data_IF_755264442851
#
_entry.id   IF_755264442851
#
_cell.length_a   1.000
_cell.length_b   1.000
_cell.length_c   1.000
_cell.angle_alpha   90.00
_cell.angle_beta   90.00
_cell.angle_gamma   90.00
#
_symmetry.space_group_name_H-M   'P 1'
#
loop_
_entity.id
_entity.type
_entity.pdbx_description
1 polymer ?
#
# COMPACT_ATOMS: atom_id res chain seq x y z
N UNK A 1 -91.96 -3.74 -14.57
CA UNK A 1 -91.53 -3.56 -13.22
C UNK A 1 -90.52 -4.22 -13.20
N UNK A 2 -88.89 -4.24 -12.91
CA UNK A 2 -88.02 -4.95 -12.24
C UNK A 2 -87.13 -5.27 -13.41
N UNK A 3 -86.04 -5.10 -13.51
CA UNK A 3 -84.50 -5.82 -13.34
C UNK A 3 -84.40 -7.38 -13.70
N UNK A 4 -83.22 -7.59 -13.83
CA UNK A 4 -82.11 -6.94 -14.23
C UNK A 4 -80.94 -8.26 -14.71
N UNK A 5 -79.96 -7.72 -15.74
CA UNK A 5 -78.76 -7.61 -15.85
C UNK A 5 -78.09 -9.72 -15.37
N UNK A 6 -77.38 -10.43 -16.75
CA UNK A 6 -76.27 -10.41 -16.87
C UNK A 6 -75.51 -10.70 -18.11
N UNK A 7 -74.45 -10.40 -18.14
CA UNK A 7 -73.45 -9.75 -19.16
C UNK A 7 -72.31 -11.28 -20.12
N UNK A 8 -71.36 -11.00 -20.59
CA UNK A 8 -70.84 -11.24 -22.48
C UNK A 8 -69.73 -11.92 -22.16
N UNK A 9 -69.56 -11.72 -23.72
CA UNK A 9 -68.32 -12.26 -24.09
C UNK A 9 -67.83 -11.01 -25.35
N UNK A 10 -66.88 -10.27 -25.16
CA UNK A 10 -66.10 -10.47 -26.09
C UNK A 10 -64.51 -9.49 -25.67
N UNK A 11 -63.87 -10.47 -26.26
CA UNK A 11 -62.15 -9.75 -26.56
C UNK A 11 -61.77 -8.22 -26.82
N UNK A 12 -60.95 -7.51 -26.22
CA UNK A 12 -60.54 -6.77 -26.26
C UNK A 12 -58.74 -6.58 -26.33
N UNK A 13 -57.96 -6.77 -27.26
CA UNK A 13 -56.87 -6.84 -27.47
C UNK A 13 -56.32 -5.00 -26.56
N UNK A 14 -55.02 -5.36 -26.00
CA UNK A 14 -54.45 -4.20 -25.25
C UNK A 14 -53.07 -4.09 -25.81
N UNK A 15 -52.70 -3.46 -26.34
CA UNK A 15 -51.44 -3.03 -26.88
C UNK A 15 -50.71 -2.67 -25.79
N UNK A 16 -49.72 -3.37 -25.14
CA UNK A 16 -49.45 -2.18 -23.91
C UNK A 16 -47.30 -1.82 -24.66
N UNK A 17 -47.83 -0.93 -24.93
CA UNK A 17 -46.04 -0.21 -25.10
C UNK A 17 -45.04 -0.04 -23.89
N UNK A 18 -44.55 -1.35 -23.45
CA UNK A 18 -43.12 -1.23 -22.55
C UNK A 18 -41.94 -0.01 -23.01
N UNK A 19 -42.30 1.01 -22.25
CA UNK A 19 -40.84 2.14 -22.61
C UNK A 19 -39.66 1.03 -21.73
N UNK A 20 -39.06 0.33 -22.22
CA UNK A 20 -37.58 0.02 -21.82
C UNK A 20 -36.71 1.25 -21.14
N UNK A 21 -36.85 1.86 -20.36
CA UNK A 21 -35.91 3.14 -20.02
C UNK A 21 -34.24 2.43 -20.05
N UNK A 22 -33.90 2.27 -20.75
CA UNK A 22 -32.52 2.31 -20.78
C UNK A 22 -31.88 3.83 -19.46
N UNK A 23 -31.52 3.22 -18.44
CA UNK A 23 -31.08 4.37 -17.53
C UNK A 23 -29.24 3.47 -18.33
N UNK A 24 -28.71 4.78 -18.93
CA UNK A 24 -27.37 5.14 -19.33
C UNK A 24 -27.18 5.52 -18.14
N UNK A 25 -26.49 4.87 -17.02
CA UNK A 25 -25.50 4.81 -16.09
C UNK A 25 -24.51 5.14 -17.09
N UNK A 26 -23.98 6.62 -17.52
CA UNK A 26 -23.06 7.86 -17.76
C UNK A 26 -21.87 7.16 -16.37
N UNK A 27 -21.15 5.85 -16.18
CA UNK A 27 -20.06 5.72 -15.19
C UNK A 27 -19.56 6.66 -16.31
N UNK A 28 -19.08 8.19 -15.63
CA UNK A 28 -18.27 8.71 -15.38
C UNK A 28 -17.28 7.42 -14.87
N UNK A 29 -16.14 7.43 -15.96
CA UNK A 29 -14.89 6.96 -15.56
C UNK A 29 -14.44 8.03 -14.75
N UNK A 30 -14.67 8.03 -12.92
CA UNK A 30 -13.69 8.86 -12.62
C UNK A 30 -12.49 8.83 -12.85
N UNK A 31 -12.23 9.63 -13.87
CA UNK A 31 -10.60 9.66 -13.64
C UNK A 31 -9.82 9.64 -12.63
N UNK A 32 -9.00 8.66 -12.10
CA UNK A 32 -8.78 8.73 -10.55
C UNK A 32 -8.04 9.88 -10.31
N UNK A 33 -8.64 10.69 -9.42
CA UNK A 33 -8.09 12.32 -9.04
C UNK A 33 -6.62 12.14 -9.15
N UNK A 34 -5.97 13.01 -9.15
CA UNK A 34 -4.06 13.05 -8.24
C UNK A 34 -4.74 12.71 -6.84
N UNK A 35 -3.73 11.98 -6.22
CA UNK A 35 -3.33 12.13 -4.35
C UNK A 35 -2.60 12.63 -3.99
N UNK A 36 -1.94 13.61 -5.17
CA UNK A 36 -0.75 14.32 -4.55
C UNK A 36 -1.61 15.67 -3.29
N UNK A 37 -0.45 15.55 -2.34
CA UNK A 37 -0.87 16.28 -1.09
C UNK A 37 -2.22 15.65 -0.07
N UNK A 38 -2.41 14.75 -0.58
CA UNK A 38 -3.32 13.60 0.42
C UNK A 38 -2.87 13.20 1.59
N UNK A 39 -3.21 13.41 2.55
CA UNK A 39 -3.03 13.16 4.36
C UNK A 39 -4.25 12.25 4.90
N UNK A 40 -3.63 10.68 4.55
CA UNK A 40 -4.20 9.92 5.64
C UNK A 40 -3.97 10.21 6.98
N UNK A 41 -5.27 9.65 7.35
CA UNK A 41 -5.54 9.01 9.09
C UNK A 41 -6.32 8.57 9.24
N UNK A 42 -6.13 7.90 10.67
CA UNK A 42 -6.92 7.41 11.50
C UNK A 42 -8.16 7.57 11.57
N UNK A 43 -9.64 6.79 11.32
CA UNK A 43 -11.21 7.63 11.49
C UNK A 43 -10.88 7.60 12.59
N UNK A 44 -11.90 8.36 13.86
CA UNK A 44 -11.99 9.03 15.40
C UNK A 44 -12.41 7.83 16.00
N UNK A 45 -12.84 6.19 15.22
CA UNK A 45 -13.31 5.24 15.70
C UNK A 45 -12.38 4.20 15.67
N UNK A 46 -11.10 4.23 14.98
CA UNK A 46 -9.92 3.41 14.93
C UNK A 46 -9.96 2.27 13.96
N UNK A 47 -10.85 2.55 13.42
CA UNK A 47 -11.76 1.46 12.25
C UNK A 47 -11.39 0.97 10.58
N UNK A 48 -11.24 2.60 10.22
CA UNK A 48 -10.94 2.44 8.51
C UNK A 48 -10.28 3.67 8.82
N UNK A 49 -9.35 4.17 7.41
CA UNK A 49 -8.45 5.20 7.14
C UNK A 49 -9.71 6.75 6.51
N UNK A 50 -9.18 8.06 6.58
CA UNK A 50 -10.11 9.04 6.36
C UNK A 50 -9.14 10.23 5.69
N UNK A 51 -9.52 10.80 4.88
CA UNK A 51 -8.51 11.54 4.17
C UNK A 51 -8.56 12.79 5.66
N UNK A 52 -7.78 14.13 4.80
CA UNK A 52 -7.51 15.63 5.69
C UNK A 52 -9.09 16.08 5.82
N UNK A 53 -10.02 15.86 4.73
CA UNK A 53 -11.36 16.40 5.21
C UNK A 53 -12.18 15.49 5.76
N UNK A 54 -11.66 14.30 6.36
CA UNK A 54 -13.05 13.17 6.98
C UNK A 54 -13.71 12.40 5.60
N UNK A 55 -12.98 12.34 4.98
CA UNK A 55 -13.96 11.28 3.65
C UNK A 55 -12.98 9.80 4.01
N UNK A 56 -13.59 8.74 3.96
CA UNK A 56 -13.24 7.67 4.01
C UNK A 56 -12.53 7.39 2.68
N UNK A 57 -11.33 6.65 3.20
CA UNK A 57 -10.72 6.27 2.37
C UNK A 57 -10.35 4.33 2.30
N UNK A 58 -10.75 3.76 1.38
CA UNK A 58 -10.94 2.62 1.16
C UNK A 58 -9.81 2.16 0.35
N UNK A 59 -8.79 1.22 1.51
CA UNK A 59 -7.96 0.67 0.89
C UNK A 59 -8.00 -0.48 0.13
N UNK A 60 -7.28 -0.83 -1.50
CA UNK A 60 -7.43 -1.80 -2.12
C UNK A 60 -6.22 -1.89 -3.30
N UNK A 61 -5.03 -2.35 -2.00
CA UNK A 61 -3.62 -2.46 -2.65
C UNK A 61 -3.25 -3.64 -3.76
N UNK A 62 -2.65 -3.35 -4.66
CA UNK A 62 -2.04 -4.40 -5.38
C UNK A 62 -0.81 -4.38 -5.08
N UNK A 63 0.13 -5.42 -5.35
CA UNK A 63 1.51 -5.60 -4.54
C UNK A 63 2.56 -5.65 -6.31
N UNK A 64 3.63 -5.11 -5.65
CA UNK A 64 4.44 -5.16 -7.16
C UNK A 64 5.96 -5.08 -6.68
N UNK A 65 6.27 -5.86 -5.99
CA UNK A 65 7.37 -5.88 -4.82
C UNK A 65 8.79 -5.11 -5.26
N UNK A 66 9.09 -5.37 -6.32
CA UNK A 66 10.54 -4.87 -7.29
C UNK A 66 9.95 -3.68 -8.24
N UNK A 67 9.38 -3.01 -8.21
CA UNK A 67 8.56 -2.13 -8.87
C UNK A 67 9.86 -1.26 -9.17
N UNK A 68 10.76 -0.81 -8.28
CA UNK A 68 11.84 0.13 -8.59
C UNK A 68 13.04 -0.25 -9.07
N UNK A 69 13.31 -1.64 -9.19
CA UNK A 69 14.28 -2.46 -9.89
C UNK A 69 14.29 -2.77 -11.11
N UNK A 70 13.07 -3.40 -11.45
CA UNK A 70 13.21 -4.71 -12.45
C UNK A 70 12.27 -4.07 -13.75
N UNK A 71 11.30 -2.83 -13.31
CA UNK A 71 10.78 -2.39 -14.65
C UNK A 71 11.26 -1.33 -15.37
N UNK A 72 11.40 -0.69 -16.68
CA UNK A 72 11.52 0.49 -17.67
C UNK A 72 10.61 1.34 -17.23
N UNK A 73 10.51 2.56 -17.61
CA UNK A 73 9.48 4.02 -16.96
C UNK A 73 8.06 3.56 -17.51
N UNK A 74 8.44 2.92 -19.38
CA UNK A 74 7.18 2.68 -20.01
C UNK A 74 6.50 1.51 -19.22
N UNK A 75 7.39 0.44 -18.86
CA UNK A 75 6.63 -0.49 -18.38
C UNK A 75 5.68 -0.12 -16.36
N UNK A 76 6.63 0.54 -15.99
CA UNK A 76 5.90 1.48 -14.54
C UNK A 76 4.58 2.25 -15.56
N UNK A 77 4.62 2.47 -16.38
CA UNK A 77 3.34 3.70 -17.02
C UNK A 77 2.11 2.71 -17.00
N UNK A 78 2.48 1.79 -17.92
CA UNK A 78 1.75 0.82 -18.26
C UNK A 78 0.94 0.15 -16.93
N UNK A 79 1.71 -0.43 -16.00
CA UNK A 79 1.27 -1.31 -14.61
C UNK A 79 0.61 0.00 -13.96
N UNK A 80 0.64 0.93 -13.85
CA UNK A 80 0.43 1.88 -13.11
C UNK A 80 -1.17 2.24 -13.64
N UNK A 81 -1.21 2.65 -14.57
CA UNK A 81 -2.65 2.97 -15.80
C UNK A 81 -3.38 1.96 -15.47
N UNK A 82 -2.63 0.23 -15.47
CA UNK A 82 -3.54 -0.60 -15.65
C UNK A 82 -4.38 -0.81 -14.23
N UNK A 83 -3.70 -0.74 -13.04
CA UNK A 83 -3.78 -0.90 -11.73
C UNK A 83 -5.41 0.13 -11.44
N UNK A 84 -4.61 1.78 -11.85
CA UNK A 84 -5.73 2.74 -12.01
C UNK A 84 -7.19 2.49 -11.75
N UNK A 85 -6.86 2.15 -13.63
CA UNK A 85 -8.13 1.60 -14.32
C UNK A 85 -8.66 0.62 -13.47
N UNK A 86 -8.46 -0.65 -13.10
CA UNK A 86 -9.12 -1.54 -12.07
C UNK A 86 -9.44 -1.00 -10.85
N UNK A 87 -9.34 0.27 -10.78
CA UNK A 87 -9.98 0.62 -9.03
C UNK A 87 -9.05 0.63 -7.89
N UNK A 88 -7.69 0.04 -7.85
CA UNK A 88 -6.90 0.35 -6.78
C UNK A 88 -6.20 1.31 -6.60
N UNK A 89 -6.44 1.45 -5.36
CA UNK A 89 -5.87 3.05 -4.47
C UNK A 89 -5.21 2.96 -3.98
N UNK A 90 -4.12 1.69 -3.95
CA UNK A 90 -2.70 1.59 -2.95
C UNK A 90 -1.82 0.62 -3.88
N UNK A 91 -0.54 1.00 -4.13
CA UNK A 91 0.46 0.07 -4.77
C UNK A 91 1.38 -0.66 -3.50
N UNK A 92 1.65 -1.62 -3.35
CA UNK A 92 2.89 -1.85 -2.41
C UNK A 92 3.78 -2.52 -2.93
N UNK A 93 5.34 -1.84 -2.53
CA UNK A 93 6.40 -2.09 -3.09
C UNK A 93 7.54 -1.91 -2.32
N UNK A 94 8.85 -2.62 -2.54
CA UNK A 94 10.22 -2.48 -1.60
C UNK A 94 10.70 -1.01 -1.97
N UNK A 95 11.62 -0.47 -1.17
CA UNK A 95 12.47 0.38 -1.71
C UNK A 95 13.90 -0.10 -1.54
N UNK A 96 13.89 -0.55 -0.16
CA UNK A 96 15.21 -1.56 -0.55
C UNK A 96 15.00 -2.79 -0.30
N UNK A 97 15.36 -3.49 -1.62
CA UNK A 97 15.47 -5.00 -1.85
C UNK A 97 16.51 -5.64 -2.55
N UNK A 98 17.26 -5.91 -1.79
CA UNK A 98 18.75 -6.72 -2.12
C UNK A 98 19.85 -5.91 -1.98
N UNK A 99 21.22 -6.33 -1.65
CA UNK A 99 22.53 -5.48 -1.27
C UNK A 99 23.31 -6.21 -2.61
N UNK A 100 23.22 -7.99 -2.98
CA UNK A 100 23.88 -8.06 -3.87
C UNK A 100 25.03 -7.17 -5.38
N UNK A 101 25.76 -7.40 -5.55
CA UNK A 101 25.93 -7.33 -7.18
C UNK A 101 25.50 -8.22 -7.57
N UNK A 102 25.38 -9.66 -7.69
CA UNK A 102 24.23 -10.58 -8.50
C UNK A 102 23.40 -11.40 -7.34
N UNK A 103 22.22 -12.17 -8.47
CA UNK A 103 21.56 -12.82 -7.66
C UNK A 103 22.26 -14.43 -6.87
N UNK A 104 22.41 -14.58 -5.70
CA UNK A 104 22.76 -16.07 -5.39
C UNK A 104 21.69 -16.37 -4.88
N UNK A 105 22.13 -17.73 -3.32
CA UNK A 105 21.29 -17.97 -2.44
C UNK A 105 20.78 -17.68 -1.37
N UNK A 106 21.66 -16.90 -1.13
CA UNK A 106 21.54 -15.73 0.43
C UNK A 106 21.39 -14.34 -0.16
N UNK A 107 21.35 -13.80 -1.53
CA UNK A 107 21.43 -12.46 -2.06
C UNK A 107 20.56 -12.27 -3.03
N UNK A 108 19.99 -11.43 -3.80
CA UNK A 108 19.15 -10.83 -4.76
C UNK A 108 20.29 -9.49 -5.39
N UNK A 109 20.44 -9.23 -6.57
CA UNK A 109 20.75 -7.89 -7.13
C UNK A 109 20.25 -6.83 -6.44
N UNK A 110 20.48 -6.48 -5.92
CA UNK A 110 20.45 -4.60 -5.74
C UNK A 110 19.58 -3.21 -6.70
N UNK A 111 20.23 -3.69 -7.73
CA UNK A 111 20.17 -2.57 -9.08
C UNK A 111 18.76 -2.34 -9.65
N UNK A 112 18.56 -1.62 -10.09
CA UNK A 112 17.47 -1.03 -11.12
C UNK A 112 18.11 -1.26 -12.36
N UNK A 113 17.08 -1.45 -13.08
CA UNK A 113 17.01 -1.84 -14.66
C UNK A 113 18.03 -0.21 -15.00
N UNK A 114 18.67 0.44 -14.48
CA UNK A 114 19.54 1.50 -14.92
C UNK A 114 20.96 1.12 -14.51
N UNK A 115 21.32 0.18 -13.64
CA UNK A 115 22.15 -0.13 -12.82
C UNK A 115 22.44 -0.02 -11.34
N UNK A 116 22.08 0.92 -11.45
CA UNK A 116 22.09 1.41 -10.48
C UNK A 116 21.70 0.83 -8.61
N UNK A 117 22.37 1.23 -7.11
CA UNK A 117 21.85 0.74 -5.95
C UNK A 117 21.69 2.16 -5.62
N UNK A 118 20.32 1.31 -4.57
CA UNK A 118 20.22 2.53 -3.69
C UNK A 118 20.67 2.79 -2.70
N UNK A 119 21.59 2.55 -2.10
CA UNK A 119 22.70 3.23 -1.59
C UNK A 119 24.27 3.23 -1.94
N UNK A 120 24.73 4.17 -1.39
CA UNK A 120 26.16 4.42 -1.81
C UNK A 120 27.05 3.88 -1.04
N UNK A 121 27.88 2.71 -1.12
CA UNK A 121 28.95 1.89 -0.52
C UNK A 121 27.67 1.35 0.55
N UNK A 122 27.06 0.82 0.37
CA UNK A 122 26.01 0.26 1.17
C UNK A 122 25.68 0.79 2.84
N UNK A 123 26.02 2.24 2.68
CA UNK A 123 25.51 3.01 3.74
C UNK A 123 24.13 3.25 3.99
N UNK A 124 23.56 3.01 5.04
CA UNK A 124 22.14 2.92 4.65
C UNK A 124 21.85 4.99 4.70
N UNK A 125 22.83 5.63 5.24
CA UNK A 125 22.78 7.18 5.52
C UNK A 125 22.49 8.20 4.44
N UNK A 126 23.36 7.04 2.95
CA UNK A 126 23.72 7.56 1.62
C UNK A 126 23.08 6.82 1.10
N UNK A 127 21.84 7.98 0.88
CA UNK A 127 21.03 7.62 -0.48
C UNK A 127 22.19 8.09 -1.86
N UNK A 128 21.52 6.84 -2.71
CA UNK A 128 22.18 7.09 -4.41
C UNK A 128 21.21 7.53 -4.71
N UNK A 129 21.52 9.49 -5.30
CA UNK A 129 20.87 10.12 -6.03
C UNK A 129 20.13 9.71 -7.46
N UNK A 130 20.94 8.96 -8.18
CA UNK A 130 20.65 8.44 -9.45
C UNK A 130 19.40 7.30 -9.47
N UNK A 131 19.24 6.24 -8.06
CA UNK A 131 18.49 4.94 -7.78
C UNK A 131 16.83 5.82 -7.38
N UNK A 132 17.26 7.01 -6.69
CA UNK A 132 16.08 7.47 -6.28
C UNK A 132 15.16 8.87 -6.94
N UNK A 133 16.26 9.42 -8.21
CA UNK A 133 15.44 9.78 -8.85
C UNK A 133 14.73 9.09 -10.14
N UNK A 134 14.58 7.83 -9.87
CA UNK A 134 14.00 6.46 -10.61
C UNK A 134 12.89 6.50 -9.78
N UNK A 135 12.78 6.13 -8.15
CA UNK A 135 11.79 6.08 -7.18
C UNK A 135 10.53 7.39 -7.10
N UNK A 136 11.25 8.70 -7.16
CA UNK A 136 10.64 9.65 -7.06
C UNK A 136 9.45 9.92 -8.74
N UNK A 137 10.08 9.63 -9.64
CA UNK A 137 9.75 9.38 -10.89
C UNK A 137 8.52 8.17 -10.66
N UNK A 138 8.73 7.34 -10.29
CA UNK A 138 7.89 6.12 -9.96
C UNK A 138 6.56 6.58 -9.00
N UNK A 139 6.80 7.10 -7.91
CA UNK A 139 5.67 7.44 -6.82
C UNK A 139 5.38 8.71 -7.10
N UNK A 140 5.89 10.04 -7.54
CA UNK A 140 5.30 10.79 -8.51
C UNK A 140 3.86 10.79 -9.55
N UNK A 141 4.41 9.32 -10.27
CA UNK A 141 3.41 9.21 -11.32
C UNK A 141 2.66 8.43 -10.91
N UNK A 142 2.52 7.74 -10.18
CA UNK A 142 1.70 6.97 -8.89
C UNK A 142 0.19 7.75 -8.47
N UNK A 143 0.81 8.74 -8.23
CA UNK A 143 0.40 9.64 -6.97
C UNK A 143 -0.41 10.74 -8.11
N UNK A 144 0.01 11.41 -9.41
CA UNK A 144 -0.76 11.56 -10.67
C UNK A 144 -2.03 10.66 -10.72
N UNK A 145 -1.53 9.45 -11.19
CA UNK A 145 -2.94 8.40 -11.54
C UNK A 145 -3.68 8.32 -10.35
N UNK A 146 -3.65 8.72 -8.51
CA UNK A 146 -4.19 8.74 -7.58
C UNK A 146 -4.25 7.33 -7.29
N UNK A 147 -3.05 6.97 -7.32
CA UNK A 147 -2.30 5.66 -6.61
C UNK A 147 -1.86 6.23 -5.05
N UNK A 148 -1.55 5.67 -3.85
CA UNK A 148 -0.98 6.22 -2.64
C UNK A 148 0.11 5.13 -2.71
N UNK A 149 1.48 4.91 -2.66
CA UNK A 149 2.47 4.50 -2.24
C UNK A 149 2.56 4.27 -0.89
N UNK A 150 2.59 2.67 -0.82
CA UNK A 150 2.71 1.60 0.39
C UNK A 150 4.10 1.15 0.75
N UNK A 151 5.31 1.66 0.87
CA UNK A 151 6.03 1.16 1.07
C UNK A 151 6.92 0.79 1.53
N UNK A 152 7.37 -0.76 1.87
CA UNK A 152 8.10 -1.43 2.51
C UNK A 152 9.79 -1.07 2.33
N UNK A 153 9.75 -0.61 3.53
CA UNK A 153 11.40 0.37 3.96
C UNK A 153 12.41 -0.57 3.43
N UNK A 154 12.07 -1.93 3.80
CA UNK A 154 13.46 -2.48 3.46
C UNK A 154 12.89 -4.11 3.80
N UNK A 155 13.54 -4.97 2.95
CA UNK A 155 13.26 -6.64 3.44
C UNK A 155 14.15 -6.72 4.77
N UNK A 156 13.41 -7.67 5.60
CA UNK A 156 14.09 -7.87 6.62
C UNK A 156 15.50 -8.40 7.05
N UNK A 157 16.31 -8.89 5.68
CA UNK A 157 17.70 -9.46 5.47
C UNK A 157 18.35 -8.27 5.71
N UNK A 158 18.15 -6.72 5.88
CA UNK A 158 19.14 -5.79 5.62
C UNK A 158 18.95 -5.38 7.53
N UNK A 159 18.57 -5.92 7.90
CA UNK A 159 18.50 -5.48 9.79
C UNK A 159 19.04 -7.05 10.57
N UNK A 160 18.56 -8.34 9.87
CA UNK A 160 18.42 -9.64 10.71
C UNK A 160 19.69 -9.65 10.32
N UNK A 161 19.97 -10.95 11.36
CA UNK A 161 21.48 -11.50 10.82
C UNK A 161 21.61 -12.35 9.68
N UNK A 162 22.31 -11.61 8.97
CA UNK A 162 22.31 -12.21 7.75
C UNK A 162 23.21 -11.52 6.62
N UNK A 163 24.10 -11.77 5.55
CA UNK A 163 24.94 -11.55 4.50
C UNK A 163 24.65 -9.84 4.02
N UNK A 164 22.98 -9.93 4.34
CA UNK A 164 23.06 -8.53 3.66
C UNK A 164 22.55 -7.21 4.72
N UNK A 165 22.70 -7.55 5.73
CA UNK A 165 22.90 -7.12 7.19
C UNK A 165 23.73 -5.37 6.88
N UNK A 166 22.78 -4.35 6.82
CA UNK A 166 23.55 -3.00 7.37
C UNK A 166 22.86 -2.06 8.11
N UNK A 167 21.85 -2.21 8.70
CA UNK A 167 20.88 -1.41 9.65
C UNK A 167 21.69 -1.75 11.25
N UNK A 168 21.58 -0.96 11.68
CA UNK A 168 21.16 -0.73 13.44
C UNK A 168 20.61 0.61 14.07
N UNK A 169 20.26 0.50 15.16
CA UNK A 169 19.25 1.74 15.76
C UNK A 169 19.75 2.76 15.04
N UNK A 170 20.62 3.52 14.98
CA UNK A 170 21.30 4.95 14.71
C UNK A 170 20.85 5.08 13.12
N UNK A 171 21.69 4.27 12.52
CA UNK A 171 21.18 4.61 10.85
C UNK A 171 19.95 3.73 10.51
N UNK A 172 19.30 2.80 11.25
CA UNK A 172 17.80 3.14 10.89
C UNK A 172 17.08 4.19 10.85
N UNK A 173 17.01 4.86 12.41
CA UNK A 173 16.62 6.26 12.02
C UNK A 173 16.53 7.24 11.64
N UNK A 174 17.65 7.23 10.81
CA UNK A 174 18.40 8.20 9.80
C UNK A 174 17.54 7.90 8.42
N UNK A 175 17.99 6.58 8.03
CA UNK A 175 17.23 5.93 6.91
C UNK A 175 15.75 6.67 6.83
N UNK A 176 15.14 5.91 7.79
CA UNK A 176 13.58 6.22 7.61
C UNK A 176 13.36 7.43 7.67
N UNK A 177 13.89 8.79 8.44
CA UNK A 177 13.83 9.98 8.14
C UNK A 177 13.85 10.61 7.20
N UNK A 178 15.28 10.30 6.25
CA UNK A 178 15.94 10.88 5.30
C UNK A 178 14.71 10.43 4.05
N UNK A 179 14.10 9.09 3.96
CA UNK A 179 13.04 8.67 3.24
C UNK A 179 11.72 9.40 3.40
N UNK A 180 11.55 9.93 4.23
CA UNK A 180 10.10 10.30 4.96
C UNK A 180 10.30 11.90 4.51
N UNK A 181 11.67 12.34 5.05
CA UNK A 181 11.98 13.94 4.30
C UNK A 181 11.46 14.11 2.98
N UNK A 182 12.45 13.44 2.14
CA UNK A 182 12.24 13.13 0.74
C UNK A 182 10.80 13.34 0.35
N UNK A 183 9.70 12.34 0.68
CA UNK A 183 8.47 11.98 0.08
C UNK A 183 7.44 12.64 1.34
N UNK A 184 8.06 13.91 1.78
CA UNK A 184 6.70 14.11 2.76
C UNK A 184 5.96 14.94 2.02
N UNK A 185 5.59 15.62 0.79
CA UNK A 185 4.58 15.98 0.30
C UNK A 185 3.61 14.96 -0.68
N UNK A 186 4.42 13.74 -1.16
CA UNK A 186 3.88 12.63 -1.44
C UNK A 186 2.95 11.95 -0.65
N UNK A 187 1.47 11.51 -1.31
CA UNK A 187 0.77 9.90 -0.52
C UNK A 187 1.36 8.84 -1.06
N UNK A 188 2.37 8.57 0.62
CA UNK A 188 2.91 7.66 0.83
C UNK A 188 2.61 7.12 2.11
N UNK A 189 2.84 5.89 2.22
CA UNK A 189 2.36 5.23 3.45
C UNK A 189 3.61 3.92 4.07
N UNK A 190 4.11 3.96 5.01
CA UNK A 190 5.37 3.22 5.14
C UNK A 190 5.22 1.57 6.19
N UNK A 191 5.40 1.09 5.37
CA UNK A 191 5.70 -0.10 5.82
C UNK A 191 7.35 -0.23 6.65
N UNK A 192 7.61 -0.34 8.02
CA UNK A 192 8.78 -0.89 8.75
C UNK A 192 8.57 -2.76 8.61
N UNK A 193 9.59 -3.28 9.31
CA UNK A 193 9.93 -4.83 8.77
C UNK A 193 9.91 -5.46 7.73
N UNK A 194 9.43 -6.14 7.10
CA UNK A 194 9.70 -6.98 6.11
C UNK A 194 9.53 -8.49 5.82
N UNK A 195 8.24 -8.93 5.89
CA UNK A 195 8.81 -10.50 6.41
C UNK A 195 9.22 -11.28 7.18
N UNK A 196 9.57 -10.30 8.43
CA UNK A 196 10.00 -11.45 9.67
C UNK A 196 9.23 -10.91 10.77
N UNK A 197 9.32 -11.70 11.61
CA UNK A 197 9.12 -10.86 12.98
C UNK A 197 10.23 -9.55 13.82
N UNK A 198 9.53 -8.67 14.39
CA UNK A 198 10.73 -8.27 14.68
C UNK A 198 11.95 -8.51 15.87
N UNK A 199 11.61 -9.64 16.52
CA UNK A 199 12.63 -10.32 17.51
C UNK A 199 13.72 -10.02 18.22
N UNK A 200 15.13 -10.13 18.31
CA UNK A 200 15.53 -9.44 18.80
C UNK A 200 16.10 -8.09 18.43
N UNK A 201 15.71 -7.93 17.20
CA UNK A 201 16.60 -6.74 16.21
C UNK A 201 14.96 -5.38 16.29
N UNK A 202 14.29 -5.60 17.52
CA UNK A 202 12.63 -4.54 17.49
C UNK A 202 13.00 -3.19 17.64
N UNK A 203 14.30 -3.02 18.14
CA UNK A 203 14.70 -1.75 18.14
C UNK A 203 14.65 -0.80 17.34
N UNK A 204 15.33 -1.84 15.95
CA UNK A 204 15.67 -1.00 15.40
C UNK A 204 14.89 -0.94 13.97
N UNK A 205 13.89 -1.45 13.92
CA UNK A 205 12.46 -1.39 13.71
C UNK A 205 11.69 -0.31 14.10
N UNK A 206 11.81 -0.16 15.30
CA UNK A 206 11.16 1.40 15.84
C UNK A 206 11.81 2.26 15.66
N UNK A 207 13.27 2.14 15.66
CA UNK A 207 13.94 3.28 15.30
C UNK A 207 14.04 3.55 13.55
N UNK A 208 13.49 3.09 12.80
CA UNK A 208 13.18 3.24 11.49
C UNK A 208 12.19 4.30 11.57
N UNK A 209 11.20 3.37 12.47
CA UNK A 209 9.36 4.19 12.38
C UNK A 209 9.45 5.16 12.87
N UNK A 210 10.07 5.66 13.87
CA UNK A 210 10.35 7.05 14.78
C UNK A 210 10.91 7.43 13.29
N UNK A 211 12.16 7.53 12.36
CA UNK A 211 12.44 8.13 11.31
C UNK A 211 11.01 8.41 10.55
N UNK A 212 10.60 7.38 10.37
CA UNK A 212 9.66 7.60 9.17
C UNK A 212 8.60 9.11 9.72
N UNK A 213 8.22 8.66 11.07
CA UNK A 213 7.35 9.70 11.89
C UNK A 213 8.21 11.40 11.40
N UNK A 214 9.18 11.24 12.17
CA UNK A 214 9.69 12.52 12.58
C UNK A 214 10.67 13.16 10.63
N UNK A 215 10.51 13.02 9.78
CA UNK A 215 11.16 13.13 8.65
C UNK A 215 9.77 13.30 7.80
N UNK A 216 8.58 12.69 8.36
CA UNK A 216 7.30 13.68 7.49
C UNK A 216 6.59 14.39 8.05
N UNK A 217 7.30 15.14 10.13
CA UNK A 217 6.67 15.62 10.16
C UNK A 217 5.01 14.66 11.15
N UNK A 218 4.81 13.64 11.22
CA UNK A 218 3.60 13.20 11.42
C UNK A 218 2.96 12.93 10.45
N UNK A 219 2.99 13.00 8.96
CA UNK A 219 2.27 13.26 7.56
C UNK A 219 1.83 11.89 7.50
N UNK A 220 2.66 10.97 7.66
CA UNK A 220 2.75 9.58 6.56
C UNK A 220 2.01 8.75 7.86
N UNK A 221 1.35 7.70 7.69
CA UNK A 221 1.12 6.54 8.36
C UNK A 221 1.75 5.40 8.14
N UNK A 222 2.43 5.02 9.34
CA UNK A 222 3.05 4.25 9.27
C UNK A 222 2.97 2.58 10.35
N UNK A 223 3.21 1.19 9.56
CA UNK A 223 2.74 0.33 9.92
C UNK A 223 3.92 -1.06 10.08
N UNK A 224 3.66 -2.41 10.28
CA UNK A 224 4.89 -3.04 10.13
C UNK A 224 4.01 -4.47 9.49
N UNK A 225 5.11 -4.85 8.56
CA UNK A 225 4.93 -5.76 7.79
C UNK A 225 5.82 -7.42 7.94
N UNK A 226 4.60 -8.14 8.81
CA UNK A 226 5.10 -9.09 9.43
C UNK A 226 5.38 -10.51 8.84
N UNK A 227 6.09 -11.66 9.18
CA UNK A 227 6.08 -12.56 8.07
C UNK A 227 4.17 -13.55 7.74
N UNK A 228 4.49 -14.47 6.93
CA UNK A 228 3.42 -15.36 6.73
C UNK A 228 2.68 -15.87 8.36
N UNK A 229 1.46 -15.64 8.40
CA UNK A 229 0.72 -16.41 9.33
C UNK A 229 0.86 -15.25 10.86
N UNK A 230 1.19 -14.26 10.72
CA UNK A 230 1.33 -13.01 11.57
C UNK A 230 0.58 -11.72 11.46
N UNK A 231 0.09 -10.99 12.71
CA UNK A 231 -0.06 -9.54 12.75
C UNK A 231 0.46 -8.81 13.22
N UNK A 232 0.63 -7.42 12.93
CA UNK A 232 1.40 -6.40 13.28
C UNK A 232 1.02 -6.51 15.10
N UNK A 233 -0.34 -6.48 15.06
CA UNK A 233 -0.70 -6.59 16.32
C UNK A 233 -0.20 -7.22 17.43
N UNK A 234 0.37 -8.17 17.46
CA UNK A 234 1.01 -9.44 18.21
C UNK A 234 2.24 -8.64 18.97
N UNK A 235 2.73 -7.58 18.15
CA UNK A 235 3.93 -7.02 18.55
C UNK A 235 3.89 -5.65 19.15
N UNK A 236 3.32 -4.65 18.32
CA UNK A 236 3.35 -3.15 18.48
C UNK A 236 2.11 -2.69 18.67
N UNK A 237 0.90 -3.37 18.83
CA UNK A 237 -0.55 -2.59 18.61
C UNK A 237 -0.81 -1.21 19.38
N UNK A 238 0.20 -1.18 20.80
CA UNK A 238 0.66 -0.53 21.22
C UNK A 238 1.33 0.77 21.40
N UNK A 239 2.11 0.37 20.31
CA UNK A 239 3.29 0.95 20.00
C UNK A 239 3.02 2.38 19.31
N UNK A 240 3.33 3.68 20.02
CA UNK A 240 3.05 4.65 19.45
C UNK A 240 3.10 5.23 17.53
N UNK A 241 4.20 5.07 17.28
CA UNK A 241 4.66 4.92 16.24
C UNK A 241 3.74 4.26 15.16
N UNK A 242 3.44 3.06 15.41
CA UNK A 242 1.99 2.28 14.84
C UNK A 242 1.05 2.94 14.54
N UNK A 243 0.28 3.23 13.41
CA UNK A 243 -1.12 3.98 12.92
C UNK A 243 -2.08 3.00 12.82
N UNK A 244 -1.61 1.72 12.02
CA UNK A 244 -2.78 0.56 12.15
C UNK A 244 -2.01 -0.57 11.64
N UNK A 245 -2.83 -1.52 12.08
CA UNK A 245 -2.27 -2.97 12.05
C UNK A 245 -2.12 -3.64 10.38
N UNK A 246 -1.69 -4.43 10.22
CA UNK A 246 -1.37 -5.20 8.80
C UNK A 246 -1.18 -6.71 9.49
N UNK A 247 -1.33 -7.47 8.37
CA UNK A 247 -1.50 -8.65 8.53
C UNK A 247 -0.91 -9.53 7.17
N UNK A 248 -0.32 -10.65 6.85
CA UNK A 248 0.43 -11.32 5.94
C UNK A 248 -0.15 -12.65 6.78
N UNK A 249 -1.68 -13.35 5.82
CA UNK A 249 -1.96 -14.17 5.70
C UNK A 249 -1.54 -15.61 4.94
N UNK A 250 -0.69 -14.78 3.84
CA UNK A 250 -0.43 -16.30 3.10
C UNK A 250 0.74 -16.76 3.30
N UNK A 251 1.20 -17.93 2.38
CA UNK A 251 0.45 -18.45 1.44
C UNK A 251 0.04 -19.66 1.75
N UNK A 252 0.12 -20.25 3.01
CA UNK A 252 -0.33 -21.69 3.05
C UNK A 252 -2.06 -21.93 3.02
N UNK A 253 -2.43 -22.90 2.49
CA UNK A 253 -3.99 -23.20 1.55
C UNK A 253 -4.94 -23.04 2.75
N UNK A 254 -4.69 -23.42 4.10
CA UNK A 254 -5.47 -23.34 5.15
C UNK A 254 -5.24 -21.59 5.88
N UNK A 255 -4.95 -20.61 5.25
CA UNK A 255 -4.56 -19.18 6.03
C UNK A 255 -5.93 -19.24 6.46
N UNK A 256 -5.99 -18.49 8.19
CA UNK A 256 -7.46 -18.44 8.64
C UNK A 256 -7.37 -16.88 9.05
N UNK A 257 -7.22 -16.08 8.08
CA UNK A 257 -7.24 -14.51 7.63
C UNK A 257 -8.59 -14.19 8.25
N UNK A 258 -9.95 -14.79 8.74
CA UNK A 258 -10.88 -14.73 9.27
C UNK A 258 -10.60 -14.41 10.88
N UNK A 259 -9.75 -15.01 10.84
CA UNK A 259 -9.55 -15.21 12.71
C UNK A 259 -8.12 -14.41 13.20
N UNK A 260 -7.51 -13.88 12.49
CA UNK A 260 -6.67 -12.93 12.46
C UNK A 260 -7.35 -11.37 12.54
N UNK A 261 -8.12 -11.19 11.29
CA UNK A 261 -9.07 -10.35 11.51
C UNK A 261 -10.06 -10.02 12.72
N UNK A 262 -10.53 -11.17 13.37
CA UNK A 262 -11.53 -11.15 14.14
C UNK A 262 -10.41 -10.56 15.44
N UNK A 263 -9.34 -11.19 15.46
CA UNK A 263 -8.74 -10.89 16.99
C UNK A 263 -8.24 -9.54 17.18
N UNK A 264 -7.73 -9.11 15.45
CA UNK A 264 -7.49 -7.51 15.85
C UNK A 264 -8.43 -6.38 15.56
N UNK A 265 -9.70 -7.05 15.36
CA UNK A 265 -10.72 -5.91 15.10
C UNK A 265 -11.18 -5.96 17.11
N UNK A 266 -10.96 -6.98 18.07
CA UNK A 266 -11.52 -6.75 18.87
C UNK A 266 -10.92 -6.20 20.32
N UNK A 267 -9.22 -6.14 19.69
CA UNK A 267 -8.58 -5.00 20.45
C UNK A 267 -8.93 -3.33 20.28
#
# INVERSE_FOLDING_TARGET
MSHSIQRPFRFAALVASTLFGVVLLAGDLLASSSVKDLKLSVSPNGRHLIDQHGKPFFYLGDTCWLLFQRLTREEVDEYLKDRASKGFTVVQAYVLRGLGEEKSSESISGRNRDGETALVERDPTRLNEAFFKNVDHVINRANELGLVMELVTSKSWHVNEHPERVFNTANAYTFGKLLAERYRQNAVLWYVGGDSAPGKDSEVWEAMARGHKDGSGGRHLVSYHGHGQTSSSQWFHRASWLDFNSIQSGHGWAARTDRWIAKDYAL
#
